data_IF_443571153824
#
_entry.id   IF_443571153824
#
_cell.length_a   1.000
_cell.length_b   1.000
_cell.length_c   1.000
_cell.angle_alpha   90.00
_cell.angle_beta   90.00
_cell.angle_gamma   90.00
#
_symmetry.space_group_name_H-M   'P 1'
#
loop_
_entity.id
_entity.type
_entity.pdbx_description
1 polymer ?
#
# COMPACT_ATOMS: atom_id res chain seq x y z
N UNK A 1 8.18 -14.35 -26.57
CA UNK A 1 7.47 -14.40 -25.35
C UNK A 1 8.14 -14.98 -24.30
N UNK A 2 9.39 -14.30 -24.23
CA UNK A 2 10.26 -14.43 -23.31
C UNK A 2 11.02 -12.79 -23.74
N UNK A 3 11.62 -11.76 -22.58
CA UNK A 3 12.07 -10.37 -22.44
C UNK A 3 13.59 -11.16 -21.91
N UNK A 4 14.16 -10.17 -22.37
CA UNK A 4 15.86 -10.13 -22.01
C UNK A 4 16.05 -9.40 -20.99
N UNK A 5 16.11 -9.21 -19.75
CA UNK A 5 16.39 -8.42 -18.76
C UNK A 5 17.87 -8.85 -18.15
N UNK A 6 18.56 -7.70 -17.92
CA UNK A 6 20.18 -7.83 -16.81
C UNK A 6 19.75 -7.45 -15.88
N UNK A 7 20.28 -8.81 -15.04
CA UNK A 7 20.34 -8.28 -13.34
C UNK A 7 21.76 -8.53 -13.09
N UNK A 8 22.00 -8.53 -11.57
CA UNK A 8 23.64 -8.13 -10.87
C UNK A 8 24.05 -10.50 -11.51
N UNK A 9 23.33 -11.33 -11.80
CA UNK A 9 23.94 -12.17 -12.09
C UNK A 9 23.66 -12.31 -14.03
N UNK A 10 23.85 -11.14 -14.16
CA UNK A 10 23.97 -10.73 -15.41
C UNK A 10 23.18 -11.41 -16.70
N UNK A 11 22.89 -12.04 -17.56
CA UNK A 11 21.22 -12.30 -18.31
C UNK A 11 20.77 -12.72 -18.02
N UNK A 12 19.65 -12.54 -17.59
CA UNK A 12 18.24 -13.36 -17.50
C UNK A 12 17.22 -12.84 -17.95
N UNK A 13 15.95 -13.84 -18.13
CA UNK A 13 14.94 -13.76 -18.88
C UNK A 13 13.49 -13.60 -17.59
N UNK A 14 12.85 -12.82 -18.14
CA UNK A 14 11.40 -12.68 -18.06
C UNK A 14 10.54 -13.47 -18.56
N UNK A 15 9.51 -14.17 -18.36
CA UNK A 15 8.06 -14.49 -18.96
C UNK A 15 6.60 -13.88 -18.80
N UNK A 16 6.14 -13.42 -19.25
CA UNK A 16 4.88 -12.61 -19.35
C UNK A 16 4.72 -11.17 -18.98
N UNK A 17 6.35 -10.44 -19.17
CA UNK A 17 6.62 -9.14 -18.59
C UNK A 17 5.63 -7.66 -19.02
N UNK A 18 4.64 -7.93 -20.27
CA UNK A 18 3.41 -7.12 -20.55
C UNK A 18 4.40 -5.90 -20.89
N UNK A 19 5.64 -5.58 -21.44
CA UNK A 19 6.15 -4.62 -22.33
C UNK A 19 6.16 -5.30 -23.90
N UNK A 20 6.24 -4.53 -24.80
CA UNK A 20 6.33 -4.44 -26.03
C UNK A 20 4.68 -4.90 -26.90
N UNK A 21 3.74 -3.65 -26.22
CA UNK A 21 2.46 -3.86 -26.59
C UNK A 21 1.68 -5.48 -26.06
N UNK A 22 2.46 -6.50 -25.31
CA UNK A 22 2.12 -7.89 -25.54
C UNK A 22 1.06 -8.01 -24.67
N UNK A 23 -0.47 -8.53 -25.16
CA UNK A 23 -1.51 -9.03 -23.92
C UNK A 23 -0.79 -9.59 -22.73
N UNK A 24 -1.39 -9.56 -21.43
CA UNK A 24 -1.07 -10.37 -20.11
C UNK A 24 -1.63 -11.73 -20.22
N UNK A 25 -0.87 -12.62 -20.07
CA UNK A 25 -1.58 -14.16 -20.03
C UNK A 25 -2.42 -14.37 -18.64
N UNK A 26 -3.74 -15.22 -18.57
CA UNK A 26 -4.44 -14.79 -17.57
C UNK A 26 -4.72 -16.65 -17.28
N UNK A 27 -5.06 -16.73 -16.56
CA UNK A 27 -5.45 -18.37 -15.86
C UNK A 27 -6.83 -18.26 -15.31
N UNK A 28 -7.33 -18.94 -15.72
CA UNK A 28 -9.35 -19.21 -15.81
C UNK A 28 -9.91 -20.62 -14.38
N UNK A 29 -8.27 -21.44 -14.30
CA UNK A 29 -8.38 -22.75 -13.49
C UNK A 29 -7.07 -22.47 -12.83
N UNK A 30 -7.24 -23.43 -10.84
CA UNK A 30 -5.89 -23.55 -10.23
C UNK A 30 -5.17 -24.72 -10.77
N UNK A 31 -4.36 -25.48 -10.96
CA UNK A 31 -3.41 -26.78 -10.95
C UNK A 31 -2.40 -26.27 -12.22
N UNK A 32 -1.73 -27.10 -11.84
CA UNK A 32 -0.07 -27.53 -12.71
C UNK A 32 -0.62 -27.25 -14.13
N UNK A 33 -1.94 -27.81 -14.68
CA UNK A 33 -1.81 -27.89 -16.06
C UNK A 33 -2.29 -26.61 -16.56
N UNK A 34 -2.89 -25.59 -16.05
CA UNK A 34 -3.26 -23.94 -16.25
C UNK A 34 -2.36 -23.06 -16.12
N UNK A 35 -0.71 -23.73 -15.80
CA UNK A 35 0.14 -22.56 -15.18
C UNK A 35 1.49 -22.75 -16.48
N UNK A 36 2.64 -22.25 -15.82
CA UNK A 36 3.90 -22.44 -16.34
C UNK A 36 4.29 -23.19 -16.30
N UNK A 37 4.76 -24.19 -17.23
CA UNK A 37 5.95 -25.53 -17.42
C UNK A 37 6.92 -25.19 -18.55
N UNK A 38 8.29 -25.51 -17.67
CA UNK A 38 9.32 -25.08 -18.24
C UNK A 38 10.14 -26.06 -17.97
N UNK A 39 10.93 -26.80 -19.36
CA UNK A 39 12.07 -27.54 -19.13
C UNK A 39 13.32 -26.78 -19.35
N UNK A 40 14.26 -26.76 -18.68
CA UNK A 40 15.46 -26.49 -18.72
C UNK A 40 16.38 -27.32 -18.79
N UNK A 41 18.08 -26.69 -19.66
CA UNK A 41 18.93 -27.41 -19.44
C UNK A 41 20.20 -26.10 -19.02
N UNK A 42 20.30 -26.32 -17.37
CA UNK A 42 21.49 -25.56 -16.87
C UNK A 42 23.22 -25.76 -18.07
N UNK A 43 23.61 -26.26 -18.74
CA UNK A 43 24.19 -26.79 -19.50
C UNK A 43 26.07 -26.36 -18.41
N UNK A 44 25.52 -27.12 -17.03
CA UNK A 44 27.11 -27.01 -16.32
C UNK A 44 28.80 -27.49 -17.25
N UNK A 45 28.10 -27.66 -18.43
CA UNK A 45 29.77 -27.90 -19.22
C UNK A 45 29.92 -26.50 -19.79
N UNK A 46 29.32 -25.54 -19.58
CA UNK A 46 29.70 -24.17 -20.24
C UNK A 46 30.16 -22.82 -18.87
N UNK A 47 29.84 -23.93 -17.95
CA UNK A 47 30.29 -23.31 -16.45
C UNK A 47 31.64 -22.78 -16.40
N UNK A 48 31.96 -21.64 -15.76
CA UNK A 48 33.18 -20.86 -15.71
C UNK A 48 33.91 -21.84 -14.69
N UNK A 49 35.04 -22.46 -14.90
CA UNK A 49 36.08 -22.96 -13.62
C UNK A 49 36.61 -22.56 -12.41
N UNK A 50 35.78 -22.69 -11.73
CA UNK A 50 36.29 -21.40 -10.06
C UNK A 50 37.70 -21.99 -9.65
N UNK A 51 38.56 -21.06 -9.73
CA UNK A 51 39.80 -20.89 -9.39
C UNK A 51 40.35 -20.08 -8.23
N UNK A 52 39.03 -19.55 -7.61
CA UNK A 52 39.46 -18.72 -6.31
C UNK A 52 37.88 -18.01 -5.76
N UNK A 53 37.96 -17.59 -4.66
CA UNK A 53 36.29 -16.69 -4.21
C UNK A 53 36.43 -15.39 -5.15
N UNK A 54 35.56 -15.45 -5.58
CA UNK A 54 35.38 -13.60 -6.12
C UNK A 54 33.47 -13.51 -5.85
N UNK A 55 32.95 -12.62 -5.69
CA UNK A 55 31.38 -12.44 -5.41
C UNK A 55 30.92 -13.02 -7.00
N UNK A 56 31.73 -13.18 -7.94
CA UNK A 56 31.03 -13.19 -9.25
C UNK A 56 31.42 -15.18 -9.51
N UNK A 57 31.96 -15.91 -8.82
CA UNK A 57 31.90 -17.45 -8.43
C UNK A 57 31.09 -17.57 -7.36
N UNK A 58 29.83 -18.66 -7.93
CA UNK A 58 29.00 -19.50 -7.18
C UNK A 58 29.33 -20.76 -7.73
N UNK A 59 29.71 -21.61 -6.41
CA UNK A 59 29.55 -23.16 -5.98
C UNK A 59 28.26 -23.86 -6.52
N UNK A 60 27.51 -23.02 -6.48
CA UNK A 60 25.71 -23.68 -6.65
C UNK A 60 25.30 -23.94 -8.42
N UNK A 61 25.21 -25.25 -8.31
CA UNK A 61 24.18 -25.61 -9.86
C UNK A 61 22.64 -25.68 -10.04
N UNK A 62 22.24 -24.61 -10.91
CA UNK A 62 20.65 -24.75 -10.78
C UNK A 62 20.34 -22.82 -11.16
N UNK A 63 19.05 -22.60 -11.20
CA UNK A 63 18.38 -21.48 -11.35
C UNK A 63 17.83 -20.75 -10.24
N UNK A 64 18.09 -19.72 -10.22
CA UNK A 64 17.25 -18.30 -9.72
C UNK A 64 16.35 -17.69 -10.17
N UNK A 65 14.73 -18.05 -9.24
CA UNK A 65 13.29 -17.64 -10.03
C UNK A 65 12.91 -16.57 -9.25
N UNK A 66 12.67 -15.41 -10.04
CA UNK A 66 11.30 -14.63 -8.84
C UNK A 66 10.22 -14.73 -9.66
N UNK A 67 9.09 -14.45 -8.80
CA UNK A 67 7.82 -14.10 -9.18
C UNK A 67 7.42 -12.73 -8.41
N UNK A 68 7.34 -11.92 -9.49
CA UNK A 68 6.93 -10.39 -8.99
C UNK A 68 5.06 -10.32 -10.42
N UNK A 69 5.24 -8.88 -9.58
CA UNK A 69 4.23 -8.21 -10.37
C UNK A 69 5.06 -7.73 -12.10
N UNK A 70 4.36 -7.30 -12.61
CA UNK A 70 4.88 -6.59 -14.26
C UNK A 70 5.31 -5.44 -13.88
N UNK A 71 5.09 -4.51 -12.69
CA UNK A 71 5.03 -3.14 -12.44
C UNK A 71 6.32 -3.19 -11.50
N UNK A 72 6.68 -4.15 -11.41
CA UNK A 72 7.83 -4.07 -10.10
C UNK A 72 9.10 -5.10 -10.96
N UNK A 73 10.29 -4.26 -10.84
CA UNK A 73 11.17 -4.53 -11.89
C UNK A 73 12.18 -5.67 -10.88
N UNK A 74 12.94 -6.99 -11.26
CA UNK A 74 13.09 -8.19 -10.75
C UNK A 74 14.29 -7.73 -10.16
N UNK A 75 14.74 -8.41 -8.54
CA UNK A 75 15.62 -8.05 -7.88
C UNK A 75 16.17 -9.47 -7.24
N UNK A 76 16.56 -10.28 -8.51
CA UNK A 76 16.64 -11.70 -7.97
C UNK A 76 17.62 -12.36 -6.80
N UNK A 77 18.79 -11.32 -6.76
CA UNK A 77 19.54 -11.93 -5.76
C UNK A 77 18.99 -11.97 -4.68
N UNK A 78 18.58 -10.94 -3.99
CA UNK A 78 17.86 -10.35 -2.85
C UNK A 78 16.43 -11.83 -2.58
N UNK A 79 15.42 -11.43 -3.54
CA UNK A 79 13.79 -12.27 -3.53
C UNK A 79 14.26 -13.51 -3.92
N UNK A 80 14.55 -14.17 -4.96
CA UNK A 80 14.75 -15.14 -5.54
C UNK A 80 15.02 -16.28 -5.31
N UNK A 81 14.30 -17.23 -5.43
CA UNK A 81 14.21 -18.41 -4.85
C UNK A 81 15.37 -19.48 -5.59
N UNK A 82 15.67 -20.77 -5.44
CA UNK A 82 16.84 -21.32 -6.13
C UNK A 82 15.71 -23.08 -6.64
N UNK A 83 16.47 -22.95 -7.77
CA UNK A 83 15.59 -24.25 -8.32
C UNK A 83 16.44 -25.62 -8.77
N UNK A 84 17.09 -26.44 -8.34
CA UNK A 84 18.23 -27.11 -8.45
C UNK A 84 17.61 -28.36 -9.58
N UNK A 85 18.80 -28.52 -10.39
CA UNK A 85 18.62 -29.96 -11.51
C UNK A 85 18.54 -31.03 -10.88
N UNK A 86 18.37 -32.12 -11.49
CA UNK A 86 17.69 -33.17 -11.74
C UNK A 86 16.63 -33.68 -10.63
N UNK A 87 15.74 -32.50 -10.88
CA UNK A 87 14.46 -32.25 -9.84
C UNK A 87 13.37 -31.68 -10.94
N UNK A 88 11.94 -31.82 -11.15
CA UNK A 88 10.71 -31.09 -11.48
C UNK A 88 10.46 -30.67 -10.02
N UNK A 89 10.35 -29.14 -10.17
CA UNK A 89 9.66 -28.61 -9.09
C UNK A 89 8.25 -27.88 -8.96
N UNK A 90 7.32 -28.15 -8.50
CA UNK A 90 6.21 -27.31 -8.42
C UNK A 90 5.98 -26.68 -7.20
N UNK A 91 5.41 -25.14 -7.54
CA UNK A 91 5.61 -23.48 -6.56
C UNK A 91 4.00 -23.55 -7.27
N UNK A 92 3.49 -23.82 -5.80
CA UNK A 92 1.91 -23.59 -5.69
C UNK A 92 2.09 -21.55 -5.56
N UNK A 93 1.07 -21.30 -6.38
CA UNK A 93 0.89 -19.47 -5.92
C UNK A 93 -0.54 -19.39 -5.36
N UNK A 94 -0.38 -18.71 -4.71
CA UNK A 94 -1.72 -17.09 -4.29
C UNK A 94 -1.10 -16.18 -4.02
N UNK A 95 -2.40 -15.21 -4.75
CA UNK A 95 -2.41 -14.26 -5.41
C UNK A 95 -2.88 -13.18 -3.31
N UNK A 96 -1.67 -12.65 -3.42
CA UNK A 96 -1.89 -11.98 -1.80
C UNK A 96 -2.06 -10.20 -2.57
N UNK A 97 -3.17 -9.11 -1.96
CA UNK A 97 -2.93 -7.99 -2.06
C UNK A 97 -3.24 -7.85 -0.82
N UNK A 98 -2.23 -6.46 -0.24
CA UNK A 98 -1.91 -6.02 1.02
C UNK A 98 -1.75 -4.61 0.43
N UNK A 99 -2.95 -4.12 1.49
CA UNK A 99 -3.31 -2.32 1.79
C UNK A 99 -3.20 -2.01 2.99
N UNK A 100 -2.48 -1.07 3.11
CA UNK A 100 -1.63 -0.34 3.29
C UNK A 100 -2.43 1.24 4.44
N UNK A 101 -2.28 1.49 5.39
CA UNK A 101 -2.94 2.72 5.82
C UNK A 101 -2.12 3.89 5.78
N UNK A 102 -1.90 5.16 5.08
CA UNK A 102 -1.04 6.46 5.39
C UNK A 102 -1.12 6.80 6.47
N UNK A 103 0.23 7.40 6.98
CA UNK A 103 0.48 8.55 8.25
C UNK A 103 -1.24 9.42 8.55
N UNK A 104 -1.47 9.38 9.96
CA UNK A 104 -0.74 9.31 10.93
C UNK A 104 -1.18 7.73 11.11
N UNK A 105 -1.98 6.72 10.73
CA UNK A 105 -2.32 5.35 10.74
C UNK A 105 -1.16 4.46 10.65
N UNK A 106 -0.47 4.64 9.59
CA UNK A 106 0.51 3.42 9.77
C UNK A 106 1.67 4.89 8.63
N UNK A 107 2.66 3.74 8.25
CA UNK A 107 3.66 4.57 7.02
C UNK A 107 3.82 4.03 5.74
N UNK A 108 2.96 4.16 4.85
CA UNK A 108 3.29 3.97 3.49
C UNK A 108 3.11 5.35 2.45
N UNK A 109 3.62 4.83 1.72
CA UNK A 109 4.23 6.10 0.46
C UNK A 109 2.23 5.57 0.07
N UNK A 110 1.60 6.46 -0.73
CA UNK A 110 0.56 6.49 -1.70
C UNK A 110 1.25 7.14 -2.77
N UNK A 111 2.20 8.16 -3.01
CA UNK A 111 2.40 9.46 -4.12
C UNK A 111 3.49 8.26 -5.64
N UNK A 112 2.79 9.02 -6.20
CA UNK A 112 3.74 8.13 -7.84
C UNK A 112 4.93 8.57 -7.55
N UNK A 113 6.12 7.43 -8.50
CA UNK A 113 7.45 7.62 -8.22
C UNK A 113 7.58 8.89 -8.93
N UNK A 114 8.45 9.35 -7.85
CA UNK A 114 9.11 10.81 -8.44
C UNK A 114 10.72 10.11 -9.52
N UNK A 115 10.66 9.42 -10.04
CA UNK A 115 12.05 8.87 -11.01
C UNK A 115 11.37 8.50 -12.46
N UNK A 116 12.93 9.36 -13.18
CA UNK A 116 12.95 9.06 -14.54
C UNK A 116 13.03 7.77 -15.07
N UNK A 117 13.49 6.95 -14.16
CA UNK A 117 13.72 5.52 -14.85
C UNK A 117 12.05 4.51 -14.82
N UNK A 118 11.49 4.69 -13.57
CA UNK A 118 9.95 4.19 -13.83
C UNK A 118 8.89 4.59 -13.21
N UNK A 119 7.74 3.91 -14.09
CA UNK A 119 6.46 4.55 -14.40
C UNK A 119 5.81 4.41 -12.73
N UNK A 120 6.14 3.05 -11.92
CA UNK A 120 5.25 2.68 -10.77
C UNK A 120 6.55 2.62 -9.81
N UNK A 121 5.69 3.19 -8.56
CA UNK A 121 6.50 3.05 -7.43
C UNK A 121 6.00 1.75 -6.72
N UNK A 122 7.43 0.75 -6.78
CA UNK A 122 7.52 -0.17 -6.31
C UNK A 122 8.87 -0.07 -5.19
N UNK A 123 9.37 -0.64 -3.56
CA UNK A 123 10.07 -0.95 -3.15
C UNK A 123 11.45 -1.59 -3.76
N UNK A 124 11.13 -2.40 -4.55
CA UNK A 124 12.76 -2.76 -5.38
C UNK A 124 12.67 -1.07 -6.38
N UNK A 125 11.87 -0.82 -6.98
CA UNK A 125 12.19 0.03 -8.17
C UNK A 125 12.98 1.49 -7.72
N UNK A 126 12.73 1.75 -6.07
CA UNK A 126 13.22 2.56 -5.05
C UNK A 126 14.28 2.18 -4.99
N UNK A 127 14.47 1.28 -4.30
CA UNK A 127 16.38 0.51 -4.01
C UNK A 127 17.23 0.61 -5.29
N UNK A 128 16.62 0.33 -6.40
CA UNK A 128 17.54 0.34 -7.73
C UNK A 128 17.86 1.39 -8.00
N UNK A 129 17.00 2.36 -8.14
CA UNK A 129 16.67 4.12 -8.18
C UNK A 129 18.19 4.85 -6.82
N UNK A 130 18.13 4.10 -5.85
CA UNK A 130 18.73 4.69 -4.82
C UNK A 130 20.16 4.22 -5.01
N UNK A 131 20.26 2.64 -5.10
CA UNK A 131 21.72 2.21 -5.41
C UNK A 131 22.43 2.76 -7.16
N UNK A 132 21.26 3.08 -7.80
CA UNK A 132 22.19 3.41 -9.30
C UNK A 132 22.68 5.02 -8.99
N UNK A 133 21.82 5.71 -8.15
CA UNK A 133 22.36 7.67 -7.69
C UNK A 133 23.55 7.44 -7.27
N UNK A 134 23.33 6.42 -5.91
CA UNK A 134 24.74 6.44 -4.81
C UNK A 134 26.02 5.77 -6.18
N UNK A 135 26.03 5.13 -7.03
CA UNK A 135 26.91 4.34 -7.60
C UNK A 135 27.84 5.43 -8.75
N UNK A 136 26.28 6.46 -9.46
CA UNK A 136 26.55 7.38 -10.29
C UNK A 136 27.34 8.80 -9.40
N UNK A 137 27.13 8.80 -7.83
CA UNK A 137 27.91 10.01 -7.42
C UNK A 137 29.03 9.82 -7.17
N UNK A 138 29.33 8.65 -6.65
CA UNK A 138 30.94 7.95 -6.48
C UNK A 138 31.88 7.20 -6.70
N UNK A 139 31.20 6.93 -8.07
CA UNK A 139 32.06 6.32 -9.44
C UNK A 139 31.92 7.05 -10.56
N UNK A 140 30.75 7.53 -10.72
CA UNK A 140 30.90 8.37 -11.74
C UNK A 140 30.21 7.04 -13.31
N UNK A 141 29.89 6.33 -12.89
CA UNK A 141 29.26 5.20 -13.77
C UNK A 141 27.97 4.17 -12.99
N UNK A 142 27.51 3.40 -13.83
CA UNK A 142 26.35 2.34 -13.45
C UNK A 142 26.80 1.36 -13.63
N UNK A 143 26.35 -0.02 -13.17
CA UNK A 143 26.45 -1.46 -13.67
C UNK A 143 25.60 -1.57 -14.54
N UNK A 144 25.78 -2.81 -15.00
CA UNK A 144 25.05 -3.48 -16.49
C UNK A 144 23.72 -3.56 -16.31
N UNK A 145 23.05 -3.86 -14.85
CA UNK A 145 21.80 -3.87 -14.81
C UNK A 145 20.94 -2.54 -13.92
N UNK A 146 21.90 -1.72 -13.81
CA UNK A 146 21.04 -0.87 -13.36
C UNK A 146 20.89 0.71 -14.82
N UNK A 147 19.23 1.22 -14.35
CA UNK A 147 18.43 1.95 -15.55
C UNK A 147 19.52 3.45 -15.48
N UNK A 148 19.12 4.09 -17.14
CA UNK A 148 19.71 5.08 -16.83
C UNK A 148 20.79 5.50 -18.08
N UNK A 149 21.31 6.73 -17.90
CA UNK A 149 22.20 7.35 -19.21
C UNK A 149 23.92 7.34 -18.73
N UNK A 150 23.82 6.99 -17.49
CA UNK A 150 25.33 6.91 -16.56
C UNK A 150 26.25 6.05 -17.65
N UNK A 151 27.28 6.13 -17.97
CA UNK A 151 28.42 5.39 -18.38
C UNK A 151 28.48 3.85 -17.68
N UNK A 152 29.06 2.65 -18.75
CA UNK A 152 29.29 1.34 -17.76
C UNK A 152 29.71 1.78 -17.44
N UNK A 153 30.41 1.20 -15.89
CA UNK A 153 31.23 0.49 -15.21
C UNK A 153 32.50 -0.31 -15.70
N UNK A 154 33.73 0.07 -16.09
CA UNK A 154 34.74 -1.17 -16.24
C UNK A 154 35.52 -2.22 -15.19
N UNK A 155 35.89 -3.15 -16.21
CA UNK A 155 36.32 -3.87 -15.09
C UNK A 155 37.18 -3.51 -13.61
N UNK A 156 37.95 -2.77 -14.02
CA UNK A 156 38.64 -2.06 -12.99
C UNK A 156 37.68 -1.27 -11.92
N UNK A 157 36.96 -0.73 -12.18
CA UNK A 157 35.57 0.28 -11.67
C UNK A 157 35.17 -0.38 -10.54
N UNK A 158 34.62 -1.89 -10.99
CA UNK A 158 34.04 -2.96 -10.33
C UNK A 158 34.65 -3.27 -9.10
N UNK A 159 35.70 -3.47 -9.23
CA UNK A 159 36.98 -4.24 -8.11
C UNK A 159 37.58 -3.09 -7.06
N UNK A 160 37.30 -2.06 -7.86
CA UNK A 160 37.86 -0.94 -7.11
C UNK A 160 36.96 0.09 -6.44
N UNK A 161 35.73 0.37 -7.44
CA UNK A 161 35.15 1.07 -6.45
C UNK A 161 33.50 0.89 -6.50
N UNK A 162 32.92 -0.20 -7.44
CA UNK A 162 31.21 -0.19 -7.63
C UNK A 162 31.11 -1.36 -6.32
N UNK A 163 31.64 -2.36 -6.29
CA UNK A 163 31.45 -3.32 -5.47
C UNK A 163 31.73 -3.01 -4.30
N UNK A 164 32.80 -2.61 -3.57
CA UNK A 164 33.15 -2.27 -2.32
C UNK A 164 31.91 -1.02 -2.02
N UNK A 165 31.72 -0.24 -2.91
CA UNK A 165 30.59 1.26 -2.50
C UNK A 165 29.42 0.47 -2.58
N UNK A 166 28.52 -0.64 -2.97
CA UNK A 166 27.52 -1.45 -2.51
C UNK A 166 27.32 -2.44 -2.06
N UNK A 167 28.77 -3.07 -1.19
CA UNK A 167 28.70 -3.52 -0.16
C UNK A 167 28.71 -1.81 0.88
N UNK A 168 29.16 -1.80 1.12
CA UNK A 168 29.38 -0.53 2.68
C UNK A 168 27.99 0.04 1.89
N UNK A 169 26.99 0.47 1.38
CA UNK A 169 25.76 0.74 1.45
C UNK A 169 24.57 0.05 1.62
N UNK A 170 24.66 -1.77 1.29
CA UNK A 170 24.49 -2.78 1.80
C UNK A 170 24.36 -2.49 4.08
N UNK A 171 25.64 -2.24 4.31
CA UNK A 171 25.69 -2.50 5.69
C UNK A 171 25.83 -0.60 6.34
N UNK A 172 25.38 -0.10 5.97
CA UNK A 172 24.84 1.37 6.01
C UNK A 172 23.37 1.54 5.71
N UNK A 173 22.28 0.86 5.19
CA UNK A 173 21.54 0.76 4.01
C UNK A 173 20.53 1.92 5.04
N UNK A 174 20.44 1.56 6.70
CA UNK A 174 19.36 2.72 7.01
C UNK A 174 18.95 4.06 6.76
N UNK A 175 20.22 4.59 6.62
CA UNK A 175 20.29 6.13 6.95
C UNK A 175 20.24 6.56 5.15
N UNK A 176 20.52 6.22 3.94
CA UNK A 176 21.05 6.69 2.93
C UNK A 176 19.69 6.10 1.86
N UNK A 177 19.12 4.77 2.25
CA UNK A 177 18.08 4.04 0.43
C UNK A 177 17.02 4.08 2.01
N UNK A 178 16.19 4.92 2.27
CA UNK A 178 15.23 4.24 2.81
C UNK A 178 13.45 5.13 2.36
N UNK A 179 13.28 3.62 1.55
CA UNK A 179 12.43 2.93 0.64
C UNK A 179 10.98 2.67 1.13
N UNK A 180 10.02 3.61 1.84
CA UNK A 180 9.07 3.07 2.62
C UNK A 180 8.07 2.63 1.60
N UNK A 181 7.14 1.89 2.37
CA UNK A 181 6.35 0.83 1.70
C UNK A 181 5.14 1.27 0.38
N UNK A 182 4.98 0.75 -0.40
CA UNK A 182 3.56 0.88 -1.29
C UNK A 182 2.53 0.62 -0.33
N UNK A 183 1.52 1.76 -0.44
CA UNK A 183 0.10 1.81 0.39
C UNK A 183 -0.56 0.42 -0.48
N UNK A 184 -0.63 0.14 -1.60
CA UNK A 184 -1.21 -0.65 -2.45
C UNK A 184 -0.04 -1.89 -2.83
N UNK A 185 0.11 -3.34 -2.71
CA UNK A 185 1.13 -4.03 -3.03
C UNK A 185 0.43 -5.29 -3.12
N UNK A 186 0.78 -5.68 -4.41
CA UNK A 186 0.34 -7.52 -4.86
C UNK A 186 1.71 -8.23 -4.35
N UNK A 187 1.47 -8.85 -3.61
CA UNK A 187 2.80 -10.35 -2.84
C UNK A 187 1.91 -11.70 -4.16
N UNK A 188 3.36 -12.53 -4.07
CA UNK A 188 2.82 -13.61 -4.60
C UNK A 188 2.90 -15.15 -3.77
N UNK A 189 2.45 -15.67 -2.56
CA UNK A 189 2.57 -16.42 -1.65
C UNK A 189 3.38 -17.61 -2.36
N UNK A 190 4.00 -18.38 -2.04
CA UNK A 190 4.75 -20.06 -2.38
C UNK A 190 4.64 -20.44 -1.79
N UNK A 191 4.28 -21.95 -2.32
CA UNK A 191 4.38 -23.71 -1.61
C UNK A 191 5.62 -24.34 -2.30
N UNK A 192 6.13 -24.69 -2.23
CA UNK A 192 7.26 -25.84 -2.95
C UNK A 192 7.45 -26.85 -2.62
N UNK A 193 7.25 -27.57 -4.06
CA UNK A 193 7.29 -29.09 -3.32
C UNK A 193 8.14 -29.58 -4.70
N UNK A 194 8.86 -30.95 -4.62
CA UNK A 194 9.48 -31.55 -5.93
C UNK A 194 9.36 -32.86 -5.73
N UNK A 195 9.56 -33.48 -7.59
CA UNK A 195 9.93 -35.20 -7.34
C UNK A 195 11.58 -34.96 -8.15
N UNK A 196 12.39 -36.11 -7.95
CA UNK A 196 13.06 -36.72 -8.84
C UNK A 196 12.42 -36.59 -10.28
N UNK A 197 13.59 -36.13 -11.66
CA UNK A 197 13.57 -36.18 -12.83
C UNK A 197 15.06 -36.82 -13.05
N UNK A 198 15.09 -37.36 -14.54
CA UNK A 198 14.38 -38.67 -15.02
C UNK A 198 13.92 -39.96 -13.64
N UNK A 199 12.92 -40.65 -13.93
CA UNK A 199 12.55 -41.65 -13.84
C UNK A 199 13.35 -42.68 -14.64
N UNK A 200 14.16 -43.83 -14.19
CA UNK A 200 14.28 -44.74 -14.63
C UNK A 200 13.63 -45.62 -16.23
N UNK A 201 12.36 -45.10 -16.01
CA UNK A 201 11.42 -45.14 -17.51
C UNK A 201 11.90 -44.50 -18.64
N UNK A 202 12.10 -43.45 -18.09
CA UNK A 202 12.25 -42.07 -18.49
C UNK A 202 13.54 -41.88 -18.87
N UNK A 203 14.29 -42.27 -18.47
CA UNK A 203 16.21 -41.83 -18.68
C UNK A 203 16.73 -41.83 -19.71
N UNK A 204 16.34 -42.87 -20.37
CA UNK A 204 16.98 -43.59 -21.86
C UNK A 204 16.20 -42.70 -22.94
N UNK A 205 14.67 -41.54 -23.10
CA UNK A 205 13.94 -41.59 -23.90
C UNK A 205 14.67 -40.20 -23.25
N UNK A 206 15.01 -39.72 -22.67
CA UNK A 206 15.32 -37.97 -22.65
C UNK A 206 16.57 -37.76 -22.90
N UNK A 207 17.73 -38.90 -22.69
CA UNK A 207 18.83 -39.02 -23.33
C UNK A 207 19.32 -38.80 -24.66
N UNK A 208 18.41 -40.05 -25.20
CA UNK A 208 18.28 -40.44 -26.58
C UNK A 208 17.88 -38.37 -27.68
N UNK A 209 16.78 -37.98 -27.01
CA UNK A 209 16.07 -37.18 -27.37
C UNK A 209 16.99 -36.44 -27.89
N UNK A 210 17.57 -35.45 -26.12
CA UNK A 210 18.58 -34.54 -26.33
C UNK A 210 20.23 -35.02 -26.84
N UNK A 211 20.39 -36.15 -27.23
CA UNK A 211 21.70 -36.67 -27.38
C UNK A 211 22.32 -36.18 -26.63
N UNK A 212 22.11 -36.46 -25.23
CA UNK A 212 23.02 -36.54 -24.04
C UNK A 212 23.46 -37.69 -23.36
N UNK A 213 24.21 -37.76 -22.63
CA UNK A 213 24.25 -39.21 -21.39
C UNK A 213 23.29 -39.14 -20.67
N UNK A 214 22.90 -40.24 -19.78
CA UNK A 214 21.88 -40.45 -19.07
C UNK A 214 22.54 -38.98 -17.71
N UNK A 215 23.13 -39.61 -17.22
CA UNK A 215 23.90 -38.79 -16.02
C UNK A 215 23.98 -37.39 -16.41
N UNK A 216 24.26 -36.75 -17.70
CA UNK A 216 23.94 -35.23 -17.98
C UNK A 216 22.52 -34.83 -17.82
N UNK A 217 21.43 -35.48 -18.25
CA UNK A 217 20.51 -35.49 -17.82
C UNK A 217 19.63 -35.54 -16.29
N UNK A 218 20.40 -36.07 -15.43
CA UNK A 218 20.05 -36.01 -14.11
C UNK A 218 20.91 -34.91 -13.70
N UNK A 219 21.98 -34.64 -14.04
CA UNK A 219 22.87 -33.27 -13.46
C UNK A 219 22.74 -31.77 -13.81
N UNK A 220 21.82 -31.56 -15.53
CA UNK A 220 21.36 -30.55 -15.71
C UNK A 220 20.22 -30.11 -16.27
N UNK A 221 19.22 -31.22 -16.09
CA UNK A 221 17.99 -31.05 -16.48
C UNK A 221 17.49 -31.02 -15.21
N UNK A 222 16.31 -29.48 -15.62
CA UNK A 222 15.25 -29.50 -14.19
C UNK A 222 14.20 -28.81 -14.84
N UNK A 223 12.75 -29.53 -14.23
CA UNK A 223 11.67 -28.64 -14.43
C UNK A 223 11.31 -28.11 -13.63
N UNK A 224 10.05 -26.63 -14.07
CA UNK A 224 9.55 -25.89 -12.86
C UNK A 224 8.51 -25.31 -13.65
N UNK A 225 7.39 -25.87 -12.69
CA UNK A 225 5.70 -26.01 -12.67
C UNK A 225 5.55 -24.78 -12.16
N UNK A 226 4.93 -23.18 -12.71
CA UNK A 226 4.38 -22.31 -11.76
C UNK A 226 3.22 -22.07 -11.90
N UNK A 227 2.13 -22.70 -11.09
CA UNK A 227 0.77 -22.31 -11.42
C UNK A 227 0.09 -22.10 -9.87
N UNK A 228 -1.20 -21.19 -10.08
CA UNK A 228 -1.96 -20.99 -8.77
C UNK A 228 -2.73 -22.40 -8.19
N UNK A 229 -2.63 -22.62 -6.67
CA UNK A 229 -3.92 -23.43 -6.22
C UNK A 229 -4.96 -23.59 -6.67
N UNK A 230 -5.10 -22.66 -6.52
CA UNK A 230 -6.78 -22.22 -6.84
C UNK A 230 -7.38 -20.81 -7.28
N UNK A 231 -7.96 -20.21 -7.95
CA UNK A 231 -8.34 -19.01 -8.47
C UNK A 231 -8.99 -18.60 -7.35
N UNK A 232 -8.46 -18.37 -6.04
CA UNK A 232 -8.86 -17.08 -4.95
C UNK A 232 -7.53 -16.43 -4.29
N UNK A 233 -7.99 -14.81 -4.31
CA UNK A 233 -7.29 -14.55 -3.81
C UNK A 233 -7.20 -13.64 -2.82
N UNK A 234 -6.03 -13.50 -1.79
CA UNK A 234 -5.91 -13.01 -0.68
C UNK A 234 -5.89 -11.37 -0.13
N UNK A 235 -6.52 -10.88 0.00
CA UNK A 235 -6.61 -9.49 0.88
C UNK A 235 -6.19 -9.12 2.10
N UNK A 236 -5.38 -8.60 2.39
CA UNK A 236 -4.51 -8.65 3.64
C UNK A 236 -5.12 -6.73 3.54
N UNK A 237 -6.15 -5.94 4.27
CA UNK A 237 -6.06 -4.94 4.42
C UNK A 237 -6.25 -4.11 5.88
N UNK A 238 -5.31 -2.83 5.89
CA UNK A 238 -5.33 -1.94 7.58
C UNK A 238 -6.60 -1.82 7.22
N UNK A 239 -7.30 -1.58 8.02
CA UNK A 239 -8.57 -1.06 8.72
C UNK A 239 -8.13 -0.10 9.88
N UNK A 240 -8.59 1.35 10.02
CA UNK A 240 -8.55 2.49 11.07
C UNK A 240 -9.41 0.99 12.30
N UNK A 241 -8.85 1.28 13.61
CA UNK A 241 -9.64 0.80 14.53
C UNK A 241 -10.56 1.65 15.20
N UNK A 242 -10.69 3.03 14.81
CA UNK A 242 -11.39 4.15 15.47
C UNK A 242 -11.63 5.39 14.44
N UNK A 243 -12.93 6.06 14.02
CA UNK A 243 -12.87 6.82 12.96
C UNK A 243 -13.54 7.81 13.96
N UNK A 244 -13.18 9.43 13.33
CA UNK A 244 -14.05 10.66 13.95
C UNK A 244 -15.91 10.14 14.22
N UNK A 245 -16.39 9.46 13.15
CA UNK A 245 -17.61 8.94 13.84
C UNK A 245 -17.81 8.53 14.94
N UNK A 246 -16.93 7.24 15.29
CA UNK A 246 -16.85 6.51 16.39
C UNK A 246 -16.94 7.64 17.47
N UNK A 247 -15.67 8.63 17.56
CA UNK A 247 -15.38 9.17 18.73
C UNK A 247 -16.60 10.33 19.22
N UNK A 248 -17.49 10.70 18.29
CA UNK A 248 -18.51 11.73 18.51
C UNK A 248 -19.89 10.62 19.18
N UNK A 249 -19.66 9.44 18.58
CA UNK A 249 -20.71 8.28 18.56
C UNK A 249 -20.29 8.33 20.61
N UNK A 250 -19.21 7.71 20.67
CA UNK A 250 -19.01 7.45 22.27
C UNK A 250 -19.03 8.90 22.98
N UNK A 251 -18.62 9.95 22.73
CA UNK A 251 -18.79 11.20 23.63
C UNK A 251 -19.84 11.57 23.70
N UNK A 252 -20.95 11.39 22.47
CA UNK A 252 -22.17 11.90 22.65
C UNK A 252 -23.23 10.92 23.57
N UNK A 253 -22.80 9.74 23.39
CA UNK A 253 -23.41 8.65 24.15
C UNK A 253 -23.19 8.64 25.89
N UNK A 254 -22.06 8.92 25.53
CA UNK A 254 -21.28 9.37 27.41
C UNK A 254 -22.24 10.44 28.08
N UNK A 255 -22.21 11.34 27.09
CA UNK A 255 -22.94 12.75 27.80
C UNK A 255 -24.17 12.53 27.67
N UNK A 256 -25.09 12.14 26.52
CA UNK A 256 -26.41 11.62 26.73
C UNK A 256 -26.76 10.50 28.20
N UNK A 257 -25.95 9.85 28.13
CA UNK A 257 -26.26 8.66 29.68
C UNK A 257 -26.31 9.53 30.79
N UNK A 258 -24.86 10.09 31.22
CA UNK A 258 -24.56 10.39 32.56
C UNK A 258 -25.06 11.88 32.85
N UNK A 259 -25.06 12.67 31.52
CA UNK A 259 -25.89 14.00 31.79
C UNK A 259 -27.38 14.69 31.00
N UNK A 260 -27.87 13.64 30.23
CA UNK A 260 -28.70 13.79 29.61
C UNK A 260 -28.71 15.14 28.67
N UNK A 261 -27.87 15.73 28.35
CA UNK A 261 -27.13 16.82 27.37
C UNK A 261 -26.52 16.23 25.99
N UNK A 262 -27.04 17.00 25.31
CA UNK A 262 -26.80 17.04 24.02
C UNK A 262 -26.08 18.49 23.52
N UNK A 263 -25.87 18.69 22.08
CA UNK A 263 -25.41 19.50 21.92
C UNK A 263 -26.35 20.75 21.90
N UNK A 264 -27.11 20.83 21.62
CA UNK A 264 -28.45 21.97 22.11
C UNK A 264 -28.52 22.12 23.36
N UNK A 265 -28.32 21.04 23.81
CA UNK A 265 -27.87 21.59 25.82
C UNK A 265 -27.00 22.35 26.14
N UNK A 266 -25.77 22.00 25.66
CA UNK A 266 -24.45 23.22 25.44
C UNK A 266 -24.40 24.37 24.88
N UNK A 267 -25.30 24.70 23.59
CA UNK A 267 -25.90 25.90 23.04
C UNK A 267 -26.74 26.94 23.45
N UNK A 268 -27.75 26.36 24.18
CA UNK A 268 -28.50 27.23 25.21
C UNK A 268 -27.74 27.13 26.63
N UNK A 269 -26.65 26.29 27.26
CA UNK A 269 -26.12 26.68 28.27
C UNK A 269 -25.03 28.39 27.65
N UNK A 270 -24.40 28.11 26.77
CA UNK A 270 -23.87 29.31 26.15
C UNK A 270 -24.91 30.73 25.73
N UNK A 271 -25.87 30.54 25.05
CA UNK A 271 -26.83 31.40 25.07
C UNK A 271 -27.49 32.30 26.33
N UNK A 272 -27.76 31.42 27.20
CA UNK A 272 -27.71 32.05 28.72
C UNK A 272 -26.79 32.67 29.34
N UNK A 273 -25.39 32.05 29.02
CA UNK A 273 -24.72 32.90 29.22
C UNK A 273 -24.10 33.97 28.93
N UNK A 274 -24.50 34.51 27.52
CA UNK A 274 -24.22 35.14 26.57
C UNK A 274 -25.24 36.67 26.92
N UNK A 275 -26.29 36.02 27.04
CA UNK A 275 -27.66 37.23 27.68
C UNK A 275 -26.81 37.31 29.55
N UNK A 276 -26.63 36.95 30.47
CA UNK A 276 -26.08 37.42 31.38
C UNK A 276 -24.80 38.32 31.33
N UNK A 277 -23.64 37.78 30.65
CA UNK A 277 -22.65 38.76 30.27
C UNK A 277 -22.98 39.75 29.74
N UNK A 278 -24.07 39.91 29.23
CA UNK A 278 -24.52 41.29 27.94
C UNK A 278 -25.74 41.97 29.26
N UNK A 279 -26.37 41.49 29.77
CA UNK A 279 -27.42 42.06 31.08
C UNK A 279 -25.90 42.42 32.27
N UNK A 280 -24.85 42.06 32.70
CA UNK A 280 -23.79 42.66 33.59
C UNK A 280 -22.76 43.87 32.97
N UNK A 281 -23.18 43.59 31.96
CA UNK A 281 -22.06 44.77 30.78
C UNK A 281 -23.25 46.39 31.09
N UNK A 282 -24.49 45.57 30.57
CA UNK A 282 -25.04 46.61 30.47
C UNK A 282 -25.23 47.74 32.03
N UNK A 283 -25.34 46.44 33.15
CA UNK A 283 -25.53 47.59 34.55
C UNK A 283 -23.97 47.69 34.86
N UNK A 284 -22.96 47.66 34.74
CA UNK A 284 -21.77 48.55 34.99
C UNK A 284 -21.92 49.62 34.26
N UNK A 285 -21.96 49.51 33.04
CA UNK A 285 -22.40 50.72 32.23
C UNK A 285 -23.36 51.76 32.81
N UNK A 286 -24.47 51.49 33.50
CA UNK A 286 -25.65 52.27 34.11
C UNK A 286 -24.64 52.83 35.66
N UNK A 287 -23.66 51.89 36.22
CA UNK A 287 -23.49 52.26 37.16
C UNK A 287 -22.18 53.31 37.07
N UNK A 288 -21.08 53.33 35.90
CA UNK A 288 -20.40 54.49 35.52
C UNK A 288 -21.13 55.45 35.43
N UNK A 289 -22.57 55.74 34.38
CA UNK A 289 -23.32 56.70 34.20
C UNK A 289 -23.67 57.42 36.15
N UNK A 290 -24.16 56.53 36.84
CA UNK A 290 -24.46 56.98 38.12
C UNK A 290 -23.63 57.56 38.87
N UNK A 291 -22.36 57.20 38.28
CA UNK A 291 -21.15 57.40 38.91
C UNK A 291 -20.46 58.52 38.67
N UNK A 292 -21.32 59.39 37.65
CA UNK A 292 -20.83 60.70 36.99
C UNK A 292 -21.65 62.41 37.02
N UNK A 293 -22.95 61.52 37.35
CA UNK A 293 -23.96 62.27 37.81
C UNK A 293 -23.96 62.84 39.32
N UNK A 294 -23.34 63.43 39.68
CA UNK A 294 -23.19 64.50 41.45
C UNK A 294 -22.32 65.51 40.90
N UNK A 295 -22.97 66.66 40.30
CA UNK A 295 -23.11 68.14 39.96
C UNK A 295 -24.28 68.07 39.17
N UNK A 296 -24.82 69.34 39.94
CA UNK A 296 -25.60 69.80 39.00
C UNK A 296 -27.26 69.89 39.22
N UNK A 297 -28.39 70.46 40.25
CA UNK A 297 -29.75 70.41 40.13
C UNK A 297 -30.03 71.61 38.72
N UNK A 298 -31.39 70.80 38.17
CA UNK A 298 -32.24 71.56 37.16
C UNK A 298 -33.39 70.41 37.12
N UNK A 299 -34.42 70.67 37.99
CA UNK A 299 -35.99 69.82 37.64
C UNK A 299 -36.33 70.40 36.08
N UNK A 300 -35.93 70.03 34.99
CA UNK A 300 -37.63 70.25 33.79
C UNK A 300 -38.00 69.25 33.61
N UNK A 301 -39.51 69.26 34.01
CA UNK A 301 -40.31 67.88 33.42
C UNK A 301 -40.16 67.66 31.64
N UNK A 302 -39.90 67.08 31.22
CA UNK A 302 -39.98 66.54 29.25
C UNK A 302 -41.18 65.80 28.74
N UNK A 303 -41.86 66.46 28.64
CA UNK A 303 -43.49 65.46 28.58
C UNK A 303 -43.32 64.84 27.24
N UNK A 304 -42.65 63.97 27.08
CA UNK A 304 -42.54 62.70 25.67
C UNK A 304 -41.90 61.29 26.36
N UNK A 305 -42.17 60.89 27.57
CA UNK A 305 -41.97 59.37 27.64
C UNK A 305 -43.37 58.82 28.32
N UNK A 306 -44.20 58.27 27.27
CA UNK A 306 -45.40 57.87 27.82
C UNK A 306 -45.90 56.97 26.68
N UNK A 307 -44.70 56.01 25.99
CA UNK A 307 -45.22 55.25 25.22
C UNK A 307 -43.58 53.87 25.62
N UNK A 308 -44.37 53.07 27.00
CA UNK A 308 -43.98 51.83 26.92
C UNK A 308 -44.41 51.59 28.24
N UNK A 309 -45.90 51.26 28.53
CA UNK A 309 -46.39 50.50 29.82
C UNK A 309 -47.84 50.30 29.26
N UNK A 310 -48.43 49.09 29.30
CA UNK A 310 -48.70 47.77 29.47
C UNK A 310 -49.63 46.94 28.52
N UNK A 311 -50.06 45.97 28.62
CA UNK A 311 -50.04 44.76 29.72
C UNK A 311 -49.65 43.22 29.34
N UNK A 312 -49.15 42.35 29.74
CA UNK A 312 -49.30 40.82 29.55
C UNK A 312 -50.76 41.00 30.56
N UNK A 313 -51.90 39.97 29.77
CA UNK A 313 -52.78 39.36 30.56
C UNK A 313 -53.09 38.00 29.17
N UNK A 314 -53.23 36.95 29.13
CA UNK A 314 -53.74 35.75 28.89
C UNK A 314 -54.94 35.34 28.00
N UNK A 315 -55.00 34.35 27.60
CA UNK A 315 -55.70 33.25 27.87
C UNK A 315 -57.10 33.31 26.37
N UNK A 316 -56.38 32.03 25.77
CA UNK A 316 -57.90 31.01 24.97
C UNK A 316 -57.72 30.81 23.57
N UNK A 317 -57.76 30.26 22.97
CA UNK A 317 -58.03 29.42 21.63
C UNK A 317 -59.37 29.07 21.29
N UNK A 318 -59.72 28.37 20.54
CA UNK A 318 -59.61 27.39 19.15
C UNK A 318 -59.64 27.87 17.64
N UNK A 319 -59.28 27.37 17.02
CA UNK A 319 -59.40 26.72 15.84
C UNK A 319 -60.14 27.44 14.47
N UNK A 320 -59.41 27.11 13.40
CA UNK A 320 -59.88 26.73 12.16
C UNK A 320 -58.97 27.07 10.97
N UNK A 321 -58.62 25.85 10.22
CA UNK A 321 -57.88 27.01 8.36
C UNK A 321 -58.06 25.27 8.06
N UNK A 322 -58.45 25.48 7.04
CA UNK A 322 -58.66 23.94 6.32
C UNK A 322 -58.13 23.76 4.65
N UNK A 323 -57.44 22.25 4.74
CA UNK A 323 -57.91 22.13 3.36
C UNK A 323 -56.16 22.11 2.33
N UNK A 324 -56.18 20.41 1.82
CA UNK A 324 -55.80 20.34 0.56
C UNK A 324 -54.09 21.06 0.50
N UNK A 325 -53.16 20.54 0.06
CA UNK A 325 -53.06 18.77 -0.54
C UNK A 325 -51.85 19.02 -1.28
N UNK A 326 -51.39 17.16 -0.40
CA UNK A 326 -50.18 16.43 -1.37
C UNK A 326 -50.45 15.08 -1.69
N UNK A 327 -50.54 14.39 -3.06
CA UNK A 327 -50.84 13.10 -3.24
C UNK A 327 -49.79 11.89 -3.19
N UNK A 328 -50.26 10.44 -2.91
CA UNK A 328 -50.42 9.37 -2.89
C UNK A 328 -49.07 9.11 -3.64
N UNK A 329 -48.14 7.55 -3.17
CA UNK A 329 -48.64 6.23 -3.38
C UNK A 329 -47.25 5.96 -2.66
N UNK A 330 -47.26 4.35 -3.13
CA UNK A 330 -47.61 3.39 -1.56
C UNK A 330 -47.11 2.10 -1.03
N UNK A 331 -47.35 1.38 0.07
CA UNK A 331 -46.70 0.47 -0.28
C UNK A 331 -45.59 0.39 0.28
N UNK A 332 -45.19 -1.59 1.16
CA UNK A 332 -45.65 -1.98 2.00
C UNK A 332 -44.41 -3.59 2.31
N UNK A 333 -44.84 -3.70 3.68
CA UNK A 333 -44.42 -5.07 4.22
C UNK A 333 -43.31 -5.41 5.70
N UNK A 334 -43.67 -6.63 6.04
CA UNK A 334 -43.04 -6.49 7.59
C UNK A 334 -42.05 -7.20 7.52
N UNK A 335 -41.31 -7.08 8.34
CA UNK A 335 -39.82 -8.74 8.88
C UNK A 335 -39.53 -8.06 10.52
N UNK A 336 -40.08 -8.35 11.20
CA UNK A 336 -39.75 -9.65 12.70
C UNK A 336 -38.14 -9.40 12.57
N UNK A 337 -37.89 -9.10 14.03
CA UNK A 337 -37.18 -9.51 15.50
C UNK A 337 -36.22 -10.81 15.05
N UNK A 338 -35.25 -10.45 15.18
CA UNK A 338 -33.85 -11.38 15.83
C UNK A 338 -32.82 -11.34 16.66
N UNK A 339 -32.70 -10.90 17.78
CA UNK A 339 -31.67 -10.92 18.31
C UNK A 339 -30.48 -11.92 18.32
N UNK A 340 -28.86 -11.09 18.46
CA UNK A 340 -28.08 -11.59 19.04
C UNK A 340 -27.48 -11.01 19.95
#
# INVERSE_FOLDING_TARGET
MKEKIFTRYGKCYTFNSGQDGRPLMVTMKGGMGNGLELMLDIQQDEYLPVWGETDETSFEAGIKVQIHTQEEPPFIDQLGFGVAPGFQTFVSCQEQRLTYLPPPWGDCKATAMDSDFFSSYSITACRIDCETRYLVENCNCRMVHMPGDAPYCTPEQYKECADPALDFLVERDNDYCVCETPCNMTRFGKEMSFVKIPSKASAKYLAKKFNKTEQYIGDNILVLDIFFEALNYETIEQKKAYELAGLLGDIGGQMGLFIGASILTILELFDYLYEVIKYKLCRCVKKKHKGRNNSDRGAVLSLDDVKRHAPCENLRTPSTYPGNMLPHHPGQANFEDFTC
#
